data_IF_049144370118
#
_entry.id   IF_049144370118
#
_cell.length_a   1.000
_cell.length_b   1.000
_cell.length_c   1.000
_cell.angle_alpha   90.00
_cell.angle_beta   90.00
_cell.angle_gamma   90.00
#
_symmetry.space_group_name_H-M   'P 1'
#
loop_
_entity.id
_entity.type
_entity.pdbx_description
1 polymer ?
#
# COMPACT_ATOMS: atom_id res chain seq x y z
N UNK A 1 -9.08 15.31 -20.72
CA UNK A 1 -9.60 13.53 -20.87
C UNK A 1 -10.56 12.95 -19.63
N UNK A 2 -11.00 12.34 -20.12
CA UNK A 2 -11.95 11.67 -18.76
C UNK A 2 -11.01 10.26 -18.11
N UNK A 3 -10.85 10.61 -16.76
CA UNK A 3 -10.15 9.80 -15.84
C UNK A 3 -11.06 8.77 -15.94
N UNK A 4 -10.51 7.46 -15.66
CA UNK A 4 -11.76 5.98 -15.85
C UNK A 4 -10.62 5.62 -14.17
N UNK A 5 -11.49 4.99 -13.36
CA UNK A 5 -11.29 4.38 -12.10
C UNK A 5 -11.17 2.81 -12.21
N UNK A 6 -10.68 2.31 -12.05
CA UNK A 6 -10.55 0.77 -11.34
C UNK A 6 -9.95 0.54 -9.81
N UNK A 7 -10.79 -0.92 -9.96
CA UNK A 7 -10.44 -1.38 -8.05
C UNK A 7 -9.96 -2.68 -8.41
N UNK A 8 -9.26 -2.96 -7.89
CA UNK A 8 -8.58 -4.37 -7.33
C UNK A 8 -7.47 -4.55 -6.32
N UNK A 9 -6.78 -5.49 -6.53
CA UNK A 9 -6.20 -5.58 -6.18
C UNK A 9 -4.55 -6.43 -6.63
N UNK A 10 -3.37 -5.61 -6.37
CA UNK A 10 -2.00 -5.55 -7.18
C UNK A 10 -1.61 -7.53 -6.93
N UNK A 11 -1.80 -8.16 -7.65
CA UNK A 11 -1.01 -9.83 -7.82
C UNK A 11 0.26 -9.18 -7.86
N UNK A 12 0.83 -8.81 -8.82
CA UNK A 12 2.24 -9.09 -8.47
C UNK A 12 3.04 -7.71 -9.06
N UNK A 13 4.65 -7.28 -8.58
CA UNK A 13 4.59 -6.20 -9.47
C UNK A 13 6.42 -6.49 -10.13
N UNK A 14 6.01 -6.07 -12.02
CA UNK A 14 6.61 -6.31 -13.02
C UNK A 14 7.96 -5.55 -12.60
N UNK A 15 8.37 -3.86 -12.11
CA UNK A 15 9.03 -3.60 -12.27
C UNK A 15 8.70 -2.65 -11.19
N UNK A 16 10.01 -2.09 -10.74
CA UNK A 16 10.02 -0.59 -9.82
C UNK A 16 11.23 0.28 -9.42
N UNK A 17 10.88 1.04 -9.40
CA UNK A 17 12.40 2.23 -9.39
C UNK A 17 11.99 3.05 -7.98
N UNK A 18 13.15 2.52 -7.29
CA UNK A 18 13.20 3.02 -5.61
C UNK A 18 12.93 4.67 -5.33
N UNK A 19 13.80 4.72 -6.48
CA UNK A 19 14.12 6.43 -6.26
C UNK A 19 13.08 7.46 -6.82
N UNK A 20 11.99 7.28 -7.62
CA UNK A 20 11.26 8.11 -8.34
C UNK A 20 9.68 7.52 -8.00
N UNK A 21 9.64 6.03 -7.27
CA UNK A 21 8.45 5.20 -7.39
C UNK A 21 7.75 4.88 -8.86
N UNK A 22 8.03 5.00 -9.51
CA UNK A 22 7.93 4.44 -11.29
C UNK A 22 8.01 3.11 -10.69
N UNK A 23 6.75 2.33 -11.01
CA UNK A 23 6.09 1.25 -10.81
C UNK A 23 5.04 0.63 -12.18
N UNK A 24 5.82 -0.28 -12.60
CA UNK A 24 4.93 -1.23 -13.45
C UNK A 24 4.19 -2.79 -12.61
N UNK A 25 2.85 -2.70 -12.76
CA UNK A 25 2.41 -3.63 -11.48
C UNK A 25 1.23 -4.21 -12.48
N UNK A 26 0.99 -5.30 -11.98
CA UNK A 26 -0.81 -6.25 -12.53
C UNK A 26 -1.45 -6.07 -11.33
N UNK A 27 -2.74 -5.24 -11.48
CA UNK A 27 -3.67 -5.54 -11.05
C UNK A 27 -4.55 -6.34 -11.18
N UNK A 28 -5.52 -7.14 -10.41
CA UNK A 28 -6.89 -7.95 -10.71
C UNK A 28 -7.59 -7.34 -10.36
N UNK A 29 -8.60 -6.72 -11.51
CA UNK A 29 -10.02 -6.00 -11.71
C UNK A 29 -10.82 -7.25 -12.46
N UNK A 30 -11.89 -7.11 -11.30
CA UNK A 30 -13.06 -8.30 -11.42
C UNK A 30 -12.89 -9.73 -12.48
N UNK A 31 -11.78 -10.17 -11.50
CA UNK A 31 -10.65 -11.73 -12.11
C UNK A 31 -10.07 -11.49 -13.36
N UNK A 32 -9.94 -10.05 -14.21
CA UNK A 32 -8.72 -10.00 -14.95
C UNK A 32 -7.69 -9.27 -14.71
N UNK A 33 -6.66 -9.30 -15.27
CA UNK A 33 -5.14 -8.79 -15.22
C UNK A 33 -5.31 -7.55 -15.52
N UNK A 34 -4.93 -6.32 -15.25
CA UNK A 34 -4.94 -5.60 -15.71
C UNK A 34 -3.25 -4.96 -15.49
N UNK A 35 -2.83 -4.21 -16.55
CA UNK A 35 -1.14 -3.73 -16.48
C UNK A 35 -1.16 -2.41 -16.24
N UNK A 36 -0.68 -2.01 -14.97
CA UNK A 36 -1.14 -0.73 -14.39
C UNK A 36 0.74 0.07 -14.60
N UNK A 37 0.50 1.24 -14.57
CA UNK A 37 2.16 1.80 -15.34
C UNK A 37 1.59 3.54 -14.37
N UNK A 38 2.57 3.61 -13.38
CA UNK A 38 2.67 4.85 -12.69
C UNK A 38 3.69 5.05 -11.56
N UNK A 39 3.45 6.25 -10.81
CA UNK A 39 4.31 6.65 -9.77
C UNK A 39 3.41 5.97 -8.26
N UNK A 40 4.23 5.17 -7.71
CA UNK A 40 3.26 5.25 -6.90
C UNK A 40 4.44 4.72 -5.28
N UNK A 41 3.35 5.15 -3.68
CA UNK A 41 4.30 4.83 -2.71
C UNK A 41 3.89 3.79 -2.35
N UNK A 42 5.22 2.96 -1.53
CA UNK A 42 5.31 1.93 -0.93
C UNK A 42 4.23 1.00 -0.99
N UNK A 43 3.96 0.87 -2.16
CA UNK A 43 3.14 -0.36 -2.30
C UNK A 43 3.37 -1.44 -3.07
N UNK A 44 2.67 -2.50 -2.35
CA UNK A 44 3.06 -3.59 -2.56
C UNK A 44 2.21 -5.13 -2.67
N UNK A 45 2.36 -6.02 -3.25
CA UNK A 45 1.28 -7.02 -3.16
C UNK A 45 0.79 -7.32 -2.33
N UNK A 46 -0.70 -7.90 -3.21
CA UNK A 46 -1.97 -8.53 -2.48
C UNK A 46 -2.60 -6.92 -1.76
N UNK A 47 -2.29 -5.81 -1.80
CA UNK A 47 -2.97 -4.87 -1.54
C UNK A 47 -4.21 -4.31 -2.48
N UNK A 48 -4.88 -3.52 -2.19
CA UNK A 48 -6.06 -3.09 -2.56
C UNK A 48 -6.03 -1.42 -3.03
N UNK A 49 -6.41 -1.72 -4.38
CA UNK A 49 -6.26 -0.12 -4.52
C UNK A 49 -7.56 0.22 -5.87
N UNK A 50 -7.65 1.72 -5.23
CA UNK A 50 -8.77 1.68 -6.33
C UNK A 50 -7.59 2.99 -7.08
N UNK A 51 -7.61 2.99 -8.22
CA UNK A 51 -6.75 3.82 -9.09
C UNK A 51 -7.61 4.56 -10.12
N UNK A 52 -7.39 5.61 -10.18
CA UNK A 52 -7.88 6.64 -11.46
C UNK A 52 -6.66 6.94 -12.89
N UNK A 53 -7.03 7.15 -13.63
CA UNK A 53 -5.92 7.53 -15.07
C UNK A 53 -6.86 6.86 -16.37
N UNK A 54 -6.05 6.56 -17.16
CA UNK A 54 -6.94 6.23 -18.40
C UNK A 54 -6.10 5.23 -19.16
N UNK A 55 -6.79 4.53 -19.93
CA UNK A 55 -6.06 3.17 -20.75
C UNK A 55 -5.65 3.70 -21.93
N UNK A 56 -4.05 3.43 -22.50
CA UNK A 56 -3.53 3.15 -23.16
C UNK A 56 -3.08 1.82 -23.70
N UNK A 57 -2.67 2.36 -25.38
CA UNK A 57 -2.67 1.05 -25.98
C UNK A 57 -0.67 1.26 -25.93
N UNK A 58 0.07 0.21 -25.48
CA UNK A 58 1.53 0.23 -25.82
C UNK A 58 1.76 -0.69 -27.39
N UNK A 59 2.96 -0.11 -27.84
CA UNK A 59 3.37 -0.93 -29.27
C UNK A 59 3.55 -2.35 -29.18
N UNK A 60 4.24 -2.41 -27.97
CA UNK A 60 4.52 -3.71 -27.77
C UNK A 60 3.76 -4.56 -26.78
N UNK A 61 3.22 -4.41 -25.60
CA UNK A 61 2.85 -4.62 -24.31
C UNK A 61 1.07 -4.55 -24.56
N UNK A 62 0.82 -4.11 -25.62
CA UNK A 62 -0.33 -3.70 -25.87
C UNK A 62 -1.34 -2.77 -25.12
N UNK A 63 -2.76 -3.37 -24.35
CA UNK A 63 -3.38 -2.54 -23.71
C UNK A 63 -2.87 -2.28 -21.93
N UNK A 64 -2.32 -1.06 -21.43
CA UNK A 64 -2.26 -0.69 -20.18
C UNK A 64 -3.10 0.37 -19.75
N UNK A 65 -3.00 0.26 -18.17
CA UNK A 65 -3.76 1.91 -17.72
C UNK A 65 -2.82 2.35 -17.30
N UNK A 66 -3.14 3.54 -17.26
CA UNK A 66 -1.45 4.31 -16.67
C UNK A 66 -2.16 5.19 -15.47
N UNK A 67 -1.46 5.23 -14.31
CA UNK A 67 -2.22 5.42 -13.54
C UNK A 67 -2.07 7.32 -12.69
N UNK A 68 -2.48 8.06 -12.72
CA UNK A 68 -2.17 9.38 -12.72
C UNK A 68 -2.33 9.60 -11.04
N UNK A 69 -3.66 8.91 -10.40
CA UNK A 69 -3.24 8.74 -8.72
C UNK A 69 -3.96 7.47 -8.17
N UNK A 70 -3.75 6.73 -7.52
CA UNK A 70 -4.52 5.70 -6.53
C UNK A 70 -4.84 5.89 -4.80
N UNK A 71 -5.34 5.52 -4.67
CA UNK A 71 -5.88 4.97 -2.92
C UNK A 71 -5.64 4.05 -2.39
N UNK A 72 -4.99 3.61 -1.85
CA UNK A 72 -5.18 2.47 -1.00
C UNK A 72 -6.67 2.17 -0.27
N UNK A 73 -6.78 0.68 -0.28
CA UNK A 73 -8.20 0.58 0.50
C UNK A 73 -7.73 -0.05 1.22
N UNK A 74 -8.30 -0.17 2.35
CA UNK A 74 -8.17 -0.86 3.73
C UNK A 74 -9.10 -2.20 2.91
N UNK A 75 -8.20 -3.76 3.13
CA UNK A 75 -9.36 -4.79 2.93
C UNK A 75 -10.71 -5.28 4.03
N UNK A 76 -11.49 -5.49 3.21
CA UNK A 76 -13.01 -5.07 4.01
C UNK A 76 -13.34 -6.58 4.36
N UNK A 77 -12.95 -7.19 3.51
CA UNK A 77 -13.58 -8.77 3.84
C UNK A 77 -12.41 -10.04 4.53
N UNK A 78 -12.83 -10.94 4.61
CA UNK A 78 -12.02 -11.69 5.64
C UNK A 78 -10.66 -12.59 4.50
N UNK A 79 -11.35 -12.75 3.00
CA UNK A 79 -10.47 -12.93 1.99
C UNK A 79 -9.60 -12.24 1.57
N UNK A 80 -9.52 -11.05 1.67
CA UNK A 80 -8.86 -9.67 1.44
C UNK A 80 -7.93 -9.60 2.58
N UNK A 81 -8.68 -9.91 3.60
CA UNK A 81 -7.37 -9.43 4.77
C UNK A 81 -6.30 -10.59 4.71
N UNK A 82 -6.66 -11.63 4.43
CA UNK A 82 -5.53 -13.09 4.44
C UNK A 82 -4.88 -12.64 3.30
N UNK A 83 -5.65 -12.54 2.13
CA UNK A 83 -4.72 -12.60 1.14
C UNK A 83 -3.85 -11.08 1.35
N UNK A 84 -3.83 -10.13 1.81
CA UNK A 84 -3.54 -8.75 2.09
C UNK A 84 -1.69 -9.39 2.75
N UNK A 85 -2.45 -9.75 3.83
CA UNK A 85 -1.06 -10.74 4.92
C UNK A 85 -0.45 -11.90 4.97
N UNK A 86 -1.03 -12.34 3.77
CA UNK A 86 -0.23 -13.88 3.43
C UNK A 86 0.67 -13.14 2.11
N UNK A 87 1.03 -11.91 1.33
CA UNK A 87 1.37 -11.50 0.44
C UNK A 87 2.62 -11.29 0.59
N UNK A 88 3.64 -11.21 1.25
CA UNK A 88 4.86 -10.86 2.06
C UNK A 88 4.52 -9.38 2.00
N UNK A 89 3.63 -8.71 2.22
CA UNK A 89 3.50 -7.52 2.40
C UNK A 89 4.00 -7.07 4.37
N UNK A 90 3.68 -8.03 4.76
CA UNK A 90 4.41 -7.90 6.41
C UNK A 90 5.44 -9.00 6.51
N UNK A 91 6.43 -8.38 6.84
CA UNK A 91 7.65 -9.72 7.11
C UNK A 91 7.22 -10.86 8.42
N UNK A 92 6.89 -12.06 8.56
CA UNK A 92 7.42 -12.95 9.25
C UNK A 92 5.74 -13.46 9.32
N UNK A 93 4.91 -13.28 8.18
CA UNK A 93 3.87 -14.03 7.89
C UNK A 93 3.71 -14.30 6.83
N UNK A 94 3.59 -15.60 6.85
CA UNK A 94 3.34 -16.34 5.16
C UNK A 94 1.71 -16.74 5.13
N UNK A 95 1.69 -17.41 4.23
CA UNK A 95 0.11 -17.45 3.97
C UNK A 95 -0.53 -18.72 5.08
N UNK A 96 -0.06 -19.34 5.56
CA UNK A 96 -0.15 -20.13 6.50
C UNK A 96 -0.85 -19.78 7.95
N UNK A 97 0.13 -18.80 8.25
CA UNK A 97 0.17 -17.69 9.41
C UNK A 97 -1.30 -16.39 8.86
N UNK A 98 -1.08 -16.33 8.03
CA UNK A 98 -2.08 -15.53 7.57
C UNK A 98 -3.78 -16.26 8.11
N UNK A 99 -4.17 -17.30 7.22
CA UNK A 99 -5.05 -17.74 7.23
C UNK A 99 -5.33 -18.09 9.36
N UNK A 100 -4.31 -18.33 9.94
CA UNK A 100 -4.50 -18.78 11.25
C UNK A 100 -5.41 -16.98 12.19
N UNK A 101 -4.17 -15.81 11.63
CA UNK A 101 -4.63 -14.67 11.76
C UNK A 101 -5.95 -14.14 11.94
N UNK A 102 -6.78 -14.80 10.34
CA UNK A 102 -7.77 -14.02 10.01
C UNK A 102 -8.96 -15.09 10.24
N UNK A 103 -8.44 -16.41 10.95
CA UNK A 103 -9.47 -17.36 11.48
C UNK A 103 -10.03 -16.72 13.01
N UNK A 104 -9.37 -16.34 13.68
CA UNK A 104 -8.91 -16.17 15.14
C UNK A 104 -10.06 -14.74 15.07
N UNK A 105 -9.39 -13.40 14.44
CA UNK A 105 -9.88 -12.59 14.47
C UNK A 105 -10.64 -11.65 13.50
N UNK A 106 -11.17 -12.54 12.72
CA UNK A 106 -11.95 -12.42 11.31
C UNK A 106 -11.43 -10.88 10.90
N UNK A 107 -12.85 -9.82 10.59
CA UNK A 107 -13.05 -8.71 10.28
C UNK A 107 -12.00 -7.76 10.62
N UNK A 108 -12.03 -8.25 12.49
CA UNK A 108 -12.00 -6.89 13.59
C UNK A 108 -9.88 -7.06 13.40
N UNK A 109 -9.31 -7.99 12.21
CA UNK A 109 -7.96 -8.27 12.30
C UNK A 109 -6.93 -6.72 12.48
N UNK A 110 -7.74 -6.13 11.48
CA UNK A 110 -7.07 -4.76 11.27
C UNK A 110 -6.77 -3.88 12.54
N UNK A 111 -8.03 -4.11 13.33
CA UNK A 111 -8.52 -3.39 14.21
C UNK A 111 -7.49 -3.91 15.45
N UNK A 112 -7.58 -5.16 15.61
CA UNK A 112 -6.59 -5.98 16.72
C UNK A 112 -5.11 -5.25 16.31
N UNK A 113 -4.25 -5.48 15.59
CA UNK A 113 -3.23 -5.26 15.17
C UNK A 113 -3.02 -3.50 15.59
N UNK A 114 -3.93 -3.12 15.33
CA UNK A 114 -3.55 -1.88 15.48
C UNK A 114 -3.93 -1.19 17.03
N UNK A 115 -5.24 -1.56 17.90
CA UNK A 115 -5.78 -1.41 18.76
C UNK A 115 -5.49 -2.10 20.05
N UNK A 116 -4.95 -3.35 20.19
CA UNK A 116 -4.76 -4.63 20.60
C UNK A 116 -3.65 -5.52 20.46
N UNK A 117 -2.77 -5.06 19.79
CA UNK A 117 -1.48 -5.83 19.43
C UNK A 117 -0.90 -6.97 19.82
N UNK A 118 -1.24 -6.94 21.40
CA UNK A 118 -0.68 -8.35 21.94
C UNK A 118 -1.85 -9.22 22.03
N UNK A 119 -2.84 -9.45 21.56
CA UNK A 119 -3.74 -10.25 21.68
C UNK A 119 -3.29 -11.02 20.40
N UNK A 120 -2.59 -10.33 19.43
CA UNK A 120 -1.78 -11.29 18.46
C UNK A 120 -1.28 -12.79 18.64
N UNK A 121 -0.63 -12.54 19.89
CA UNK A 121 0.05 -13.49 20.45
C UNK A 121 -0.99 -14.75 21.47
N UNK A 122 -2.09 -14.83 21.20
CA UNK A 122 -3.26 -15.82 21.15
C UNK A 122 -3.31 -16.61 19.65
N UNK A 123 -2.42 -16.20 18.68
CA UNK A 123 -2.31 -17.32 17.53
C UNK A 123 -1.10 -17.83 17.70
N UNK A 124 -1.15 -18.79 17.81
CA UNK A 124 -0.71 -20.39 17.38
C UNK A 124 1.03 -19.66 16.19
N UNK A 125 2.25 -19.35 16.92
CA UNK A 125 3.41 -18.97 16.50
C UNK A 125 3.49 -17.79 16.36
N UNK A 126 2.53 -17.15 17.20
CA UNK A 126 3.58 -15.57 17.44
C UNK A 126 3.31 -15.31 18.72
N UNK A 127 4.97 -15.14 18.97
CA UNK A 127 5.02 -14.36 20.55
C UNK A 127 4.94 -13.18 20.47
N UNK A 128 5.34 -12.51 21.66
CA UNK A 128 4.81 -11.15 21.76
C UNK A 128 5.81 -10.59 21.44
N UNK A 129 6.82 -10.44 21.23
CA UNK A 129 7.77 -9.97 20.56
C UNK A 129 7.42 -9.87 18.98
N UNK A 130 6.75 -10.96 18.53
CA UNK A 130 6.38 -11.04 17.15
C UNK A 130 5.21 -9.93 16.99
N UNK A 131 4.26 -10.66 17.94
CA UNK A 131 3.10 -9.43 17.42
C UNK A 131 3.08 -7.87 17.86
N UNK A 132 4.23 -7.20 18.36
CA UNK A 132 4.68 -6.02 18.49
C UNK A 132 5.78 -5.73 17.30
N UNK A 133 6.63 -6.78 16.68
CA UNK A 133 6.82 -6.58 15.02
C UNK A 133 5.76 -6.10 14.00
N UNK A 134 4.50 -7.04 14.43
CA UNK A 134 3.69 -7.01 13.09
C UNK A 134 2.97 -5.91 13.15
N UNK A 135 2.39 -5.33 14.19
CA UNK A 135 1.55 -4.19 14.77
C UNK A 135 2.94 -2.90 14.26
N UNK A 136 4.09 -2.86 14.58
CA UNK A 136 5.16 -1.54 13.94
C UNK A 136 4.93 -1.53 12.25
N UNK A 137 4.92 -2.93 11.31
CA UNK A 137 4.75 -2.41 9.66
C UNK A 137 3.45 -2.31 9.67
N UNK A 138 2.63 -2.63 9.74
CA UNK A 138 1.27 -2.30 9.81
C UNK A 138 1.11 -0.83 10.44
N UNK A 139 1.37 -0.62 11.14
CA UNK A 139 1.41 1.26 11.52
C UNK A 139 1.73 2.06 10.62
N UNK A 140 3.14 1.41 10.07
CA UNK A 140 4.46 1.96 9.62
C UNK A 140 3.54 2.41 8.17
N UNK A 141 3.33 1.31 7.63
CA UNK A 141 2.48 1.56 6.10
C UNK A 141 1.11 2.35 6.39
N UNK A 142 0.73 2.65 7.50
CA UNK A 142 -0.47 3.48 7.33
C UNK A 142 0.11 4.72 7.18
N UNK A 143 1.12 4.85 8.14
CA UNK A 143 2.04 6.17 8.43
C UNK A 143 2.06 6.98 7.46
N UNK A 144 3.20 6.06 6.83
CA UNK A 144 3.49 6.27 5.13
C UNK A 144 2.47 6.88 4.08
N UNK A 145 0.82 5.96 4.10
CA UNK A 145 -0.18 6.67 3.39
C UNK A 145 -0.51 8.03 4.21
N UNK A 146 -0.35 8.13 5.47
CA UNK A 146 -0.96 9.48 5.60
C UNK A 146 -0.16 10.51 5.26
N UNK A 147 0.84 10.18 5.16
CA UNK A 147 2.38 11.47 4.72
C UNK A 147 2.15 11.43 3.57
N UNK A 148 1.67 10.39 2.57
CA UNK A 148 1.72 10.63 0.88
C UNK A 148 0.46 12.22 0.65
N UNK A 149 -1.31 11.51 1.58
CA UNK A 149 -1.88 12.05 1.55
C UNK A 149 -1.83 13.67 2.21
N UNK A 150 -0.94 13.54 3.06
CA UNK A 150 -0.72 15.29 3.88
C UNK A 150 -0.39 16.12 2.65
N UNK A 151 0.77 15.34 2.03
CA UNK A 151 1.82 15.98 0.93
C UNK A 151 0.94 16.48 -0.05
N UNK A 152 0.17 15.71 -0.64
CA UNK A 152 -0.85 16.26 -1.53
C UNK A 152 -1.40 17.04 -1.93
N UNK A 153 -1.95 17.39 -0.18
CA UNK A 153 -2.43 18.57 -0.07
C UNK A 153 -2.32 19.71 -0.13
N UNK A 154 -0.92 19.61 0.12
CA UNK A 154 -0.41 21.04 -0.46
C UNK A 154 0.19 21.22 -1.89
N UNK A 155 -0.31 20.62 -2.71
CA UNK A 155 -0.27 20.42 -4.59
C UNK A 155 0.91 19.65 -5.01
N UNK A 156 1.81 18.74 -3.87
CA UNK A 156 3.03 17.83 -4.26
C UNK A 156 2.30 16.79 -4.97
N UNK A 157 3.01 16.45 -6.38
CA UNK A 157 2.87 15.41 -7.47
C UNK A 157 3.51 13.79 -6.28
N UNK A 158 2.65 12.66 -6.91
CA UNK A 158 3.85 11.94 -6.02
C UNK A 158 4.41 11.72 -6.08
N UNK A 159 5.39 11.57 -7.45
CA UNK A 159 6.90 11.39 -7.57
C UNK A 159 7.44 12.35 -6.89
N UNK A 160 6.91 13.89 -6.90
CA UNK A 160 8.26 14.76 -5.66
C UNK A 160 8.06 14.00 -4.13
N UNK A 161 6.70 13.65 -3.93
CA UNK A 161 6.35 12.91 -2.64
C UNK A 161 7.18 11.68 -1.91
N UNK A 162 7.30 11.40 -3.09
CA UNK A 162 7.85 9.72 -3.08
C UNK A 162 9.44 10.44 -2.43
N UNK A 163 10.46 11.15 -3.37
CA UNK A 163 11.36 11.74 -3.00
C UNK A 163 11.68 12.62 -1.52
N UNK A 164 10.76 13.00 -1.24
CA UNK A 164 10.21 14.47 -0.05
C UNK A 164 10.26 13.09 0.85
N UNK A 165 10.08 12.41 1.07
CA UNK A 165 9.28 10.94 2.10
C UNK A 165 10.69 10.09 2.42
N UNK A 166 11.53 10.04 1.03
CA UNK A 166 12.66 9.00 1.02
C UNK A 166 13.84 10.30 1.95
N UNK A 167 13.86 10.90 1.92
CA UNK A 167 14.92 12.15 2.19
C UNK A 167 14.53 12.43 4.15
N UNK A 168 13.40 12.76 4.45
CA UNK A 168 13.22 13.26 5.42
C UNK A 168 12.13 12.23 6.24
N UNK A 169 11.52 11.07 5.51
CA UNK A 169 10.79 10.33 6.37
C UNK A 169 9.58 10.77 7.27
N UNK A 170 9.36 10.28 8.72
CA UNK A 170 9.08 10.65 9.41
C UNK A 170 8.09 12.11 9.64
N UNK A 171 9.85 12.81 9.26
CA UNK A 171 10.22 14.63 9.83
C UNK A 171 9.58 15.17 8.60
N UNK A 172 8.54 14.80 8.09
CA UNK A 172 8.21 15.45 6.89
C UNK A 172 7.40 16.61 7.32
N UNK A 173 6.18 16.28 8.01
CA UNK A 173 5.16 17.22 8.78
C UNK A 173 5.82 18.07 9.30
N UNK A 174 7.12 17.94 10.46
CA UNK A 174 8.09 19.27 10.95
C UNK A 174 8.81 19.77 9.89
N UNK A 175 8.82 19.39 8.72
CA UNK A 175 9.95 20.16 7.68
C UNK A 175 9.38 20.99 7.08
N UNK A 176 7.83 20.52 6.74
CA UNK A 176 7.05 21.48 5.91
C UNK A 176 6.26 22.77 7.11
N UNK A 177 5.98 22.69 8.07
CA UNK A 177 5.96 23.63 9.42
C UNK A 177 6.71 24.42 9.18
N UNK A 178 8.16 24.28 8.85
CA UNK A 178 8.88 24.91 9.61
C UNK A 178 9.86 25.63 7.83
N UNK A 179 10.06 24.86 7.19
CA UNK A 179 10.45 25.10 5.76
C UNK A 179 9.40 25.31 4.49
N UNK A 180 8.27 25.83 4.88
CA UNK A 180 7.18 25.33 4.21
C UNK A 180 7.59 26.74 2.68
N UNK A 181 8.34 27.25 2.90
CA UNK A 181 8.76 28.50 1.87
C UNK A 181 9.67 27.66 0.75
N UNK A 182 10.37 26.68 1.28
CA UNK A 182 10.95 26.18 0.49
C UNK A 182 11.35 25.09 -0.42
N UNK A 183 9.72 24.41 0.08
CA UNK A 183 9.28 23.89 -0.85
C UNK A 183 8.55 24.28 -1.94
N UNK A 184 8.08 25.33 -1.84
CA UNK A 184 7.12 26.17 -2.96
C UNK A 184 7.86 27.11 -3.91
#
# INVERSE_FOLDING_TARGET
METETVTGYVDHIIYRNAENGYTVLVLVVNEEELTCVGTFSDIAEGENIEAHGEYTEHATYGRQFKVVSFEEKEPEDEMAIERYLGSGAIHGIGLALAARIVRRFKKDTFRIIEEEPERLAEVKGISQRKAMEIADQVNAKRDLREAMIFLQQYGINMNLAVKIYNKYGEDIYIELKENRRSWF
#
